data_IF_740298203068
#
_entry.id   IF_740298203068
#
_cell.length_a   1.000
_cell.length_b   1.000
_cell.length_c   1.000
_cell.angle_alpha   90.00
_cell.angle_beta   90.00
_cell.angle_gamma   90.00
#
_symmetry.space_group_name_H-M   'P 1'
#
loop_
_entity.id
_entity.type
_entity.pdbx_description
1 polymer ?
#
# COMPACT_ATOMS: atom_id res chain seq x y z
N UNK A 1 74.73 -37.23 -2.59
CA UNK A 1 75.33 -36.69 -3.55
C UNK A 1 74.65 -36.05 -4.40
N UNK A 2 74.30 -34.43 -4.56
CA UNK A 2 75.07 -33.16 -5.84
C UNK A 2 74.56 -33.81 -6.83
N UNK A 3 73.92 -32.83 -7.54
CA UNK A 3 74.10 -31.49 -7.31
C UNK A 3 73.47 -30.23 -8.48
N UNK A 4 73.04 -29.42 -8.13
CA UNK A 4 72.19 -28.16 -8.90
C UNK A 4 72.92 -27.90 -10.05
N UNK A 5 72.08 -27.36 -11.10
CA UNK A 5 72.55 -26.31 -12.28
C UNK A 5 71.67 -26.16 -13.02
N UNK A 6 70.71 -24.87 -12.92
CA UNK A 6 70.44 -24.01 -13.86
C UNK A 6 70.56 -23.67 -15.36
N UNK A 7 69.88 -23.28 -16.39
CA UNK A 7 69.66 -22.71 -17.44
C UNK A 7 68.65 -21.39 -17.85
N UNK A 8 68.92 -20.42 -18.11
CA UNK A 8 68.02 -19.75 -18.82
C UNK A 8 68.22 -18.97 -19.91
N UNK A 9 66.90 -19.44 -20.70
CA UNK A 9 67.05 -18.12 -21.93
C UNK A 9 65.94 -17.74 -21.93
N UNK A 10 66.20 -16.36 -21.69
CA UNK A 10 64.14 -15.80 -22.13
C UNK A 10 65.01 -14.68 -23.30
N UNK A 11 64.65 -14.97 -24.28
CA UNK A 11 64.53 -14.20 -25.76
C UNK A 11 63.97 -13.05 -25.83
N UNK A 12 63.56 -11.86 -25.03
CA UNK A 12 62.49 -10.86 -25.30
C UNK A 12 63.43 -10.54 -26.52
N UNK A 13 63.28 -10.75 -27.88
CA UNK A 13 63.03 -9.82 -29.22
C UNK A 13 62.71 -8.82 -29.50
N UNK A 14 62.79 -7.39 -29.43
CA UNK A 14 62.32 -6.19 -29.26
C UNK A 14 61.68 -6.15 -31.07
N UNK A 15 60.72 -5.40 -31.18
CA UNK A 15 60.89 -4.75 -32.03
C UNK A 15 59.44 -4.64 -32.24
N UNK A 16 58.54 -3.30 -32.60
CA UNK A 16 57.50 -2.81 -32.88
C UNK A 16 56.14 -2.59 -32.29
N UNK A 17 56.23 -1.47 -32.18
CA UNK A 17 54.59 -1.25 -31.64
C UNK A 17 53.76 -1.42 -33.20
N UNK A 18 52.84 -1.78 -32.29
CA UNK A 18 51.33 -1.17 -33.42
C UNK A 18 50.11 -1.81 -32.78
N UNK A 19 49.89 -0.37 -31.97
CA UNK A 19 48.27 -0.71 -31.44
C UNK A 19 46.97 0.10 -32.37
N UNK A 20 46.59 -1.48 -33.19
CA UNK A 20 45.73 -0.97 -34.06
C UNK A 20 45.25 -2.19 -34.59
N UNK A 21 43.90 -2.65 -34.10
CA UNK A 21 42.59 -2.92 -34.30
C UNK A 21 41.92 -4.07 -33.41
N UNK A 22 41.27 -3.53 -32.92
CA UNK A 22 39.83 -4.10 -32.39
C UNK A 22 39.55 -5.21 -32.71
N UNK A 23 39.61 -5.88 -33.42
CA UNK A 23 38.99 -7.07 -34.18
C UNK A 23 37.85 -7.82 -33.27
N UNK A 24 36.69 -7.04 -32.93
CA UNK A 24 35.41 -8.11 -32.52
C UNK A 24 34.75 -8.99 -33.79
N UNK A 25 35.76 -9.63 -34.57
CA UNK A 25 34.96 -10.95 -35.50
C UNK A 25 34.95 -12.33 -34.47
N UNK A 26 33.90 -12.46 -34.08
CA UNK A 26 32.70 -13.63 -33.98
C UNK A 26 33.88 -15.11 -34.71
N UNK A 27 34.27 -15.93 -33.73
CA UNK A 27 33.70 -16.93 -34.33
C UNK A 27 33.71 -18.27 -32.47
N UNK A 28 34.26 -18.03 -31.63
CA UNK A 28 33.76 -19.47 -30.01
C UNK A 28 32.69 -18.56 -29.56
N UNK A 29 31.55 -19.26 -29.46
CA UNK A 29 30.46 -18.57 -28.45
C UNK A 29 31.53 -19.51 -27.04
N UNK A 30 31.25 -18.31 -26.60
CA UNK A 30 31.18 -18.44 -25.40
C UNK A 30 30.05 -19.36 -24.78
N UNK A 31 30.06 -20.49 -24.66
CA UNK A 31 28.84 -21.15 -24.00
C UNK A 31 28.89 -20.88 -22.25
N UNK A 32 27.88 -20.13 -22.20
CA UNK A 32 27.53 -20.00 -20.73
C UNK A 32 26.92 -20.70 -20.01
N UNK A 33 27.59 -21.61 -19.03
CA UNK A 33 27.10 -23.17 -18.67
C UNK A 33 25.86 -22.53 -17.26
N UNK A 34 24.81 -22.33 -17.29
CA UNK A 34 23.70 -22.05 -16.26
C UNK A 34 23.96 -23.22 -15.33
N UNK A 35 24.42 -23.06 -14.32
CA UNK A 35 24.46 -24.13 -13.18
C UNK A 35 23.27 -24.15 -12.91
N UNK A 36 22.32 -24.62 -12.96
CA UNK A 36 21.03 -25.22 -12.06
C UNK A 36 21.37 -26.27 -11.31
N UNK A 37 21.28 -26.13 -9.96
CA UNK A 37 21.18 -27.10 -9.07
C UNK A 37 20.06 -27.63 -8.77
N UNK A 38 19.78 -28.47 -9.35
CA UNK A 38 18.50 -29.31 -9.22
C UNK A 38 18.68 -30.37 -10.67
N UNK A 39 19.06 -31.32 -10.22
CA UNK A 39 19.05 -32.80 -10.79
C UNK A 39 19.42 -33.66 -9.80
N UNK A 40 17.95 -34.80 -9.36
CA UNK A 40 18.55 -36.02 -9.62
C UNK A 40 19.29 -37.01 -10.68
N UNK A 41 19.79 -37.55 -10.57
CA UNK A 41 20.22 -38.43 -11.74
C UNK A 41 19.52 -39.52 -11.54
N UNK A 42 18.81 -39.98 -13.32
CA UNK A 42 18.81 -40.96 -13.50
C UNK A 42 18.85 -40.88 -15.11
N UNK A 43 19.80 -41.83 -15.43
CA UNK A 43 20.13 -43.24 -16.69
C UNK A 43 19.45 -43.00 -18.15
N UNK A 44 20.83 -42.67 -19.30
CA UNK A 44 20.38 -43.12 -20.49
C UNK A 44 19.38 -43.80 -20.70
N UNK A 45 18.85 -43.49 -22.14
CA UNK A 45 18.41 -43.98 -23.27
C UNK A 45 18.42 -43.50 -24.49
N UNK A 46 19.45 -42.95 -25.81
CA UNK A 46 18.95 -42.24 -26.69
C UNK A 46 17.70 -42.09 -27.66
N UNK A 47 17.54 -41.63 -28.33
CA UNK A 47 17.37 -41.10 -30.06
C UNK A 47 17.60 -39.78 -30.18
N UNK A 48 18.04 -39.89 -31.33
CA UNK A 48 18.03 -38.46 -32.55
C UNK A 48 17.17 -37.21 -32.92
N UNK A 49 16.96 -36.08 -33.10
CA UNK A 49 16.84 -34.83 -33.32
C UNK A 49 15.79 -35.13 -35.24
N UNK A 50 14.72 -34.35 -34.99
CA UNK A 50 14.13 -33.63 -36.50
C UNK A 50 14.63 -32.64 -36.08
N UNK A 51 15.23 -31.95 -37.46
CA UNK A 51 15.08 -30.45 -37.76
C UNK A 51 13.96 -29.98 -38.11
N UNK A 52 13.44 -28.71 -37.70
CA UNK A 52 12.26 -28.07 -38.59
C UNK A 52 12.84 -26.51 -38.12
N UNK A 53 13.26 -26.02 -38.93
CA UNK A 53 13.65 -24.19 -38.87
C UNK A 53 12.54 -24.00 -39.31
N UNK A 54 12.01 -23.33 -38.48
CA UNK A 54 11.00 -21.94 -38.68
C UNK A 54 11.21 -20.67 -38.58
N UNK A 55 11.80 -20.21 -39.32
CA UNK A 55 12.21 -19.03 -38.90
C UNK A 55 11.14 -17.34 -39.24
N UNK A 56 10.43 -17.49 -38.38
CA UNK A 56 9.65 -16.35 -38.20
C UNK A 56 9.38 -15.53 -36.71
N UNK A 57 9.66 -13.94 -36.75
CA UNK A 57 9.87 -13.61 -35.72
C UNK A 57 8.29 -13.34 -34.75
N UNK A 58 8.15 -14.59 -33.26
CA UNK A 58 7.11 -14.70 -32.57
C UNK A 58 7.45 -13.89 -31.19
N UNK A 59 5.79 -12.60 -31.60
CA UNK A 59 5.71 -12.07 -30.35
C UNK A 59 5.98 -12.56 -29.02
N UNK A 60 6.43 -11.90 -28.16
CA UNK A 60 7.05 -12.23 -27.43
C UNK A 60 5.86 -12.76 -26.23
N UNK A 61 5.68 -14.13 -26.23
CA UNK A 61 4.88 -14.87 -25.38
C UNK A 61 5.01 -14.58 -23.74
N UNK A 62 3.76 -13.83 -23.03
CA UNK A 62 4.19 -13.46 -21.49
C UNK A 62 3.99 -14.74 -21.09
N UNK A 63 4.90 -14.81 -20.34
CA UNK A 63 5.12 -16.08 -18.90
C UNK A 63 3.79 -16.16 -18.45
N UNK A 64 2.90 -17.19 -19.06
CA UNK A 64 1.69 -17.80 -18.44
C UNK A 64 2.16 -18.14 -16.91
N UNK A 65 1.54 -18.21 -15.53
CA UNK A 65 2.19 -17.97 -14.86
C UNK A 65 2.29 -19.43 -14.06
N UNK A 66 3.28 -20.31 -14.03
CA UNK A 66 3.23 -21.83 -14.11
C UNK A 66 2.95 -21.63 -13.10
N UNK A 67 1.94 -22.32 -12.79
CA UNK A 67 0.91 -23.30 -12.22
C UNK A 67 1.53 -25.23 -11.67
N UNK A 68 2.90 -24.44 -11.25
CA UNK A 68 3.29 -26.00 -10.67
C UNK A 68 4.03 -25.89 -9.94
N UNK A 69 4.58 -24.92 -9.24
CA UNK A 69 5.09 -24.40 -7.98
C UNK A 69 4.70 -24.82 -6.79
N UNK A 70 4.57 -25.19 -5.64
CA UNK A 70 4.05 -25.11 -4.35
C UNK A 70 4.92 -23.65 -3.39
N UNK A 71 4.76 -22.63 -4.53
CA UNK A 71 5.02 -21.55 -3.89
C UNK A 71 4.44 -21.46 -2.55
N UNK A 72 5.15 -21.40 -1.13
CA UNK A 72 4.65 -20.99 0.00
C UNK A 72 4.19 -19.63 0.09
N UNK A 73 3.09 -19.71 0.82
CA UNK A 73 2.17 -18.19 1.03
C UNK A 73 3.51 -17.40 1.91
N UNK A 74 4.63 -17.23 2.23
CA UNK A 74 5.73 -17.04 2.74
C UNK A 74 6.66 -16.21 2.28
N UNK A 75 6.50 -16.84 0.36
CA UNK A 75 7.77 -16.57 -0.27
C UNK A 75 7.37 -14.94 -0.80
N UNK A 76 8.14 -14.56 -1.02
CA UNK A 76 8.30 -12.90 -1.55
C UNK A 76 8.11 -13.63 -2.98
N UNK A 77 8.53 -14.68 -3.54
CA UNK A 77 8.03 -14.56 -4.94
C UNK A 77 6.53 -15.09 -5.37
N UNK A 78 5.69 -15.65 -4.55
CA UNK A 78 4.39 -15.77 -3.98
C UNK A 78 3.62 -14.66 -4.46
N UNK A 79 4.36 -13.49 -3.90
CA UNK A 79 3.37 -12.22 -3.42
C UNK A 79 3.84 -11.71 -4.79
N UNK A 80 4.90 -11.53 -5.08
CA UNK A 80 5.60 -10.86 -6.47
C UNK A 80 4.69 -10.98 -7.61
N UNK A 81 3.94 -11.53 -8.20
CA UNK A 81 2.67 -12.38 -9.05
C UNK A 81 1.66 -10.35 -8.86
N UNK A 82 1.05 -10.15 -7.90
CA UNK A 82 0.36 -9.53 -7.11
C UNK A 82 0.63 -7.75 -7.46
N UNK A 83 2.03 -7.11 -7.68
CA UNK A 83 2.72 -6.54 -7.92
C UNK A 83 2.74 -5.98 -9.43
N UNK A 84 3.00 -7.11 -10.15
CA UNK A 84 3.80 -7.66 -11.50
C UNK A 84 2.04 -6.94 -12.26
N UNK A 85 1.84 -5.61 -12.43
CA UNK A 85 0.78 -4.76 -12.64
C UNK A 85 1.10 -3.42 -13.40
N UNK A 86 0.12 -3.60 -14.55
CA UNK A 86 0.52 -2.74 -15.73
C UNK A 86 -0.44 -1.05 -15.15
N UNK A 87 0.20 0.22 -15.37
CA UNK A 87 -0.37 1.36 -14.86
C UNK A 87 -1.37 1.56 -15.33
N UNK A 88 -1.48 1.08 -16.67
CA UNK A 88 -3.11 1.38 -17.50
C UNK A 88 -4.28 0.29 -16.76
N UNK A 89 -3.95 -1.19 -16.22
CA UNK A 89 -4.33 -1.97 -15.60
C UNK A 89 -5.10 -1.29 -14.20
N UNK A 90 -4.30 -0.90 -13.68
CA UNK A 90 -4.58 -0.04 -12.21
C UNK A 90 -5.41 1.36 -12.78
N UNK A 91 -5.12 2.01 -13.59
CA UNK A 91 -5.89 2.74 -14.19
C UNK A 91 -7.64 2.45 -14.53
N UNK A 92 -7.53 1.59 -14.88
CA UNK A 92 -9.00 0.98 -15.75
C UNK A 92 -9.46 0.86 -14.29
N UNK A 93 -9.13 0.10 -13.01
CA UNK A 93 -9.59 -0.38 -12.27
C UNK A 93 -10.31 0.86 -11.43
N UNK A 94 -9.30 1.81 -11.45
CA UNK A 94 -9.81 2.94 -10.59
C UNK A 94 -10.68 3.73 -10.95
N UNK A 95 -11.00 3.71 -12.09
CA UNK A 95 -11.83 4.29 -12.96
C UNK A 95 -13.17 3.59 -13.02
N UNK A 96 -13.15 2.45 -12.87
CA UNK A 96 -14.37 1.35 -12.86
C UNK A 96 -14.57 1.64 -11.52
N UNK A 97 -13.55 1.73 -10.05
CA UNK A 97 -13.92 1.72 -8.79
C UNK A 97 -15.01 3.12 -8.68
N UNK A 98 -14.42 4.42 -9.72
CA UNK A 98 -15.42 5.71 -9.19
C UNK A 98 -16.76 5.83 -10.07
N UNK A 99 -16.44 5.23 -11.27
CA UNK A 99 -17.73 4.64 -12.29
C UNK A 99 -17.96 3.87 -12.53
N UNK A 100 -18.35 2.61 -11.12
CA UNK A 100 -18.82 1.66 -11.33
C UNK A 100 -20.28 1.29 -12.29
N UNK A 101 -19.71 0.58 -13.99
CA UNK A 101 -20.38 0.54 -14.81
C UNK A 101 -20.88 -0.84 -14.75
N UNK A 102 -19.81 -1.85 -14.35
CA UNK A 102 -20.25 -3.47 -14.00
C UNK A 102 -19.77 -3.42 -12.25
N UNK A 103 -19.94 -4.74 -11.59
CA UNK A 103 -18.91 -5.21 -11.01
C UNK A 103 -17.88 -5.10 -10.66
N UNK A 104 -17.04 -4.84 -9.83
CA UNK A 104 -15.67 -4.60 -9.79
C UNK A 104 -14.94 -5.79 -9.85
N UNK A 105 -15.45 -6.78 -9.33
CA UNK A 105 -14.91 -8.35 -9.30
C UNK A 105 -14.70 -8.61 -10.59
N UNK A 106 -15.70 -8.40 -11.18
CA UNK A 106 -15.89 -8.77 -12.83
C UNK A 106 -14.86 -7.84 -13.67
N UNK A 107 -14.61 -6.97 -13.38
CA UNK A 107 -13.57 -5.86 -13.74
C UNK A 107 -12.24 -6.93 -13.17
N UNK A 108 -11.84 -6.90 -12.53
CA UNK A 108 -10.80 -8.15 -11.75
C UNK A 108 -10.19 -9.28 -12.67
N UNK A 109 -11.71 -9.69 -13.04
CA UNK A 109 -11.24 -10.77 -13.97
C UNK A 109 -10.65 -12.30 -13.32
N UNK A 110 -10.03 -12.33 -12.22
CA UNK A 110 -10.24 -13.25 -11.63
C UNK A 110 -8.43 -12.70 -11.26
N UNK A 111 -7.88 -11.94 -11.67
CA UNK A 111 -6.33 -10.93 -11.21
C UNK A 111 -6.24 -10.22 -10.61
N UNK A 112 -6.61 -10.63 -9.27
CA UNK A 112 -6.69 -9.44 -8.47
C UNK A 112 -4.96 -9.08 -7.88
N UNK A 113 -5.23 -7.73 -7.90
CA UNK A 113 -3.59 -7.08 -7.37
C UNK A 113 -3.62 -6.48 -6.14
N UNK A 114 -2.56 -6.42 -5.80
CA UNK A 114 -1.99 -5.48 -3.97
C UNK A 114 -1.05 -3.99 -4.24
N UNK A 115 -0.87 -4.19 -5.67
CA UNK A 115 -0.25 -2.76 -6.38
C UNK A 115 -1.06 -1.68 -5.95
N UNK A 116 -2.05 -1.54 -6.87
CA UNK A 116 -3.42 -0.33 -6.54
C UNK A 116 -3.97 -0.38 -5.18
N UNK A 117 -4.44 -1.19 -4.24
CA UNK A 117 -4.14 -1.40 -3.17
C UNK A 117 -3.66 -0.33 -2.15
N UNK A 118 -2.30 -1.09 -2.32
CA UNK A 118 -1.21 -0.09 -1.60
C UNK A 118 -0.91 1.02 -1.19
N UNK A 119 -0.38 1.31 -3.07
CA UNK A 119 -0.54 2.70 -3.30
C UNK A 119 -1.72 3.68 -2.81
N UNK A 120 -2.93 3.50 -2.74
CA UNK A 120 -4.17 4.12 -2.97
C UNK A 120 -3.91 4.62 -1.01
N UNK A 121 -3.85 3.46 -0.20
CA UNK A 121 -4.16 3.51 0.82
C UNK A 121 -2.60 4.33 1.65
N UNK A 122 -1.63 4.32 0.86
CA UNK A 122 -0.39 5.13 0.77
C UNK A 122 -0.55 6.55 0.80
N UNK A 123 -1.76 7.02 -0.39
CA UNK A 123 -1.51 8.15 -0.93
C UNK A 123 -2.36 8.38 0.11
N UNK A 124 -3.89 8.49 0.37
CA UNK A 124 -4.86 8.42 1.46
C UNK A 124 -4.43 8.94 2.94
N UNK A 125 -3.42 8.21 3.15
CA UNK A 125 -2.30 8.38 4.89
C UNK A 125 -1.49 9.88 4.31
N UNK A 126 -0.93 9.83 3.29
CA UNK A 126 -0.20 11.32 3.22
C UNK A 126 -0.66 12.26 3.15
N UNK A 127 -1.99 12.25 2.12
CA UNK A 127 -2.91 13.59 2.00
C UNK A 127 -3.55 13.52 3.46
N UNK A 128 -4.01 12.54 4.82
CA UNK A 128 -4.77 12.74 5.30
C UNK A 128 -3.75 13.35 6.33
N UNK A 129 -2.68 13.17 6.40
CA UNK A 129 -1.52 13.60 7.28
C UNK A 129 -1.37 15.12 6.69
N UNK A 130 -0.89 15.72 5.48
CA UNK A 130 -0.98 17.17 5.05
C UNK A 130 -2.09 17.65 5.48
N UNK A 131 -3.25 17.58 5.32
CA UNK A 131 -4.42 17.69 5.50
C UNK A 131 -5.01 18.37 6.81
N UNK A 132 -4.39 17.48 7.87
CA UNK A 132 -4.80 17.25 9.11
C UNK A 132 -3.47 18.18 10.01
N UNK A 133 -2.57 18.02 9.22
CA UNK A 133 -0.96 18.88 9.54
C UNK A 133 -1.47 20.66 9.37
N UNK A 134 -2.29 20.80 8.29
CA UNK A 134 -2.63 22.23 7.95
C UNK A 134 -3.39 22.52 8.71
N UNK A 135 -4.82 21.93 9.01
CA UNK A 135 -6.06 22.01 9.81
C UNK A 135 -5.77 22.46 11.15
N UNK A 136 -4.71 21.71 11.31
CA UNK A 136 -4.21 21.67 13.13
C UNK A 136 -3.48 23.24 13.41
N UNK A 137 -2.48 23.61 11.85
CA UNK A 137 -1.92 24.93 11.99
C UNK A 137 -2.86 26.03 11.78
N UNK A 138 -3.95 25.73 10.85
CA UNK A 138 -4.66 27.39 11.18
C UNK A 138 -5.71 27.07 12.07
N UNK A 139 -5.62 26.29 12.93
CA UNK A 139 -6.42 26.16 13.88
C UNK A 139 -5.91 26.68 15.29
N UNK A 140 -4.31 26.75 15.27
CA UNK A 140 -3.15 27.18 16.13
C UNK A 140 -3.19 28.66 15.80
N UNK A 141 -3.16 29.38 15.28
CA UNK A 141 -3.05 30.61 15.06
C UNK A 141 -3.70 31.79 16.35
N UNK A 142 -2.86 31.31 16.97
CA UNK A 142 -3.08 32.19 18.64
C UNK A 142 -1.78 31.61 19.52
N UNK A 143 -1.64 30.47 19.31
CA UNK A 143 -0.90 30.06 20.73
C UNK A 143 0.87 29.12 20.51
N UNK A 144 1.67 29.24 20.68
CA UNK A 144 3.30 28.84 20.15
C UNK A 144 3.38 27.67 20.24
N UNK A 145 4.37 27.31 19.49
CA UNK A 145 4.90 25.78 19.81
C UNK A 145 3.91 24.55 19.02
N UNK A 146 4.11 24.58 17.46
CA UNK A 146 3.53 23.22 16.59
C UNK A 146 4.98 22.41 17.07
N UNK A 147 4.26 21.21 17.87
CA UNK A 147 5.24 20.05 17.83
C UNK A 147 4.85 19.40 16.89
N UNK A 148 5.69 18.59 15.72
CA UNK A 148 5.69 17.64 14.97
C UNK A 148 4.54 16.20 15.73
N UNK A 149 3.43 16.08 14.80
CA UNK A 149 2.59 14.73 15.39
C UNK A 149 3.16 13.44 14.82
N UNK A 150 3.99 12.97 14.82
CA UNK A 150 3.75 11.29 14.83
C UNK A 150 3.04 10.73 14.91
N UNK A 151 2.00 10.93 16.08
CA UNK A 151 0.74 10.33 16.55
C UNK A 151 -0.29 10.45 15.52
N UNK A 152 -0.21 11.85 14.38
CA UNK A 152 -0.99 11.91 13.60
C UNK A 152 -1.00 10.91 12.19
N UNK A 153 0.50 10.83 11.99
CA UNK A 153 0.95 10.40 11.05
C UNK A 153 0.78 9.05 10.86
N UNK A 154 1.04 8.21 12.27
CA UNK A 154 1.01 6.65 12.87
C UNK A 154 -0.65 6.53 13.24
N UNK A 155 -1.08 7.25 13.42
CA UNK A 155 -2.83 7.16 13.10
C UNK A 155 -3.33 6.74 12.01
N UNK A 156 -2.63 8.05 11.43
CA UNK A 156 -3.35 7.78 10.03
C UNK A 156 -3.21 6.93 9.09
N UNK A 157 -1.74 6.31 9.50
CA UNK A 157 -1.64 5.04 8.51
C UNK A 157 -1.84 3.71 9.54
N UNK A 158 -2.84 3.44 10.63
CA UNK A 158 -3.05 2.45 11.15
C UNK A 158 -4.55 2.24 10.71
N UNK A 159 -5.59 3.79 10.63
CA UNK A 159 -6.30 3.84 10.58
C UNK A 159 -7.17 3.11 9.05
N UNK A 160 -5.80 3.73 7.97
CA UNK A 160 -6.09 3.22 6.32
C UNK A 160 -5.56 1.97 6.23
N UNK A 161 -4.48 1.61 7.04
CA UNK A 161 -3.96 0.31 6.70
C UNK A 161 -4.69 -1.03 7.25
N UNK A 162 -4.80 -0.59 8.64
CA UNK A 162 -6.41 -1.43 9.55
C UNK A 162 -7.39 -1.55 8.65
N UNK A 163 -7.86 -0.54 8.14
CA UNK A 163 -9.27 -1.03 7.22
C UNK A 163 -8.82 -1.43 5.46
N UNK A 164 -7.47 -1.29 5.26
CA UNK A 164 -7.42 -1.76 3.72
C UNK A 164 -6.74 -3.49 4.35
N UNK A 165 -6.28 -3.55 5.19
CA UNK A 165 -5.83 -4.81 5.36
C UNK A 165 -6.27 -5.93 6.44
N UNK A 166 -6.44 -5.07 7.08
CA UNK A 166 -7.03 -5.96 8.12
C UNK A 166 -8.82 -6.51 7.98
N UNK A 167 -9.49 -5.51 7.89
CA UNK A 167 -10.65 -5.74 7.84
C UNK A 167 -11.20 -7.20 6.66
N UNK A 168 -10.53 -6.66 5.47
CA UNK A 168 -11.25 -7.72 4.67
C UNK A 168 -10.29 -9.18 4.63
N UNK A 169 -9.75 -9.32 5.48
CA UNK A 169 -8.95 -10.35 6.09
C UNK A 169 -10.04 -11.14 7.16
N UNK A 170 -11.01 -10.37 8.41
CA UNK A 170 -11.77 -10.51 8.72
C UNK A 170 -12.87 -11.21 8.03
N UNK A 171 -13.52 -10.42 7.19
CA UNK A 171 -14.11 -10.64 6.24
C UNK A 171 -13.97 -12.13 5.54
N UNK A 172 -13.30 -11.80 5.13
CA UNK A 172 -12.71 -13.22 4.50
C UNK A 172 -13.04 -14.58 5.31
N UNK A 173 -12.06 -14.41 6.04
CA UNK A 173 -12.27 -15.47 7.87
C UNK A 173 -13.83 -16.05 7.62
N UNK A 174 -14.51 -14.93 7.75
CA UNK A 174 -16.37 -15.49 8.34
C UNK A 174 -16.66 -16.00 6.72
N UNK A 175 -16.34 -15.63 5.52
CA UNK A 175 -16.92 -15.84 4.43
C UNK A 175 -16.60 -17.50 4.50
N UNK A 176 -15.68 -17.88 4.94
CA UNK A 176 -14.67 -18.92 4.79
C UNK A 176 -15.18 -19.65 5.63
N UNK A 177 -15.67 -18.98 6.35
CA UNK A 177 -16.02 -20.46 7.68
C UNK A 177 -17.63 -20.76 7.57
N UNK A 178 -18.24 -19.78 6.86
CA UNK A 178 -19.26 -20.17 6.57
C UNK A 178 -19.19 -20.93 5.10
N UNK A 179 -18.34 -21.51 4.18
CA UNK A 179 -18.41 -22.28 3.63
C UNK A 179 -18.04 -21.56 1.84
N UNK A 180 -18.10 -20.39 1.68
CA UNK A 180 -17.98 -19.96 0.41
C UNK A 180 -16.95 -20.23 -0.44
N UNK A 181 -16.75 -21.33 -0.69
CA UNK A 181 -15.06 -21.70 -1.73
C UNK A 181 -14.93 -20.58 -2.52
N UNK A 182 -15.57 -19.91 -2.89
CA UNK A 182 -15.54 -18.87 -4.34
C UNK A 182 -15.16 -17.41 -3.43
N UNK A 183 -14.56 -17.54 -1.96
CA UNK A 183 -14.27 -16.06 -1.61
C UNK A 183 -12.54 -16.02 -1.70
N UNK A 184 -12.06 -15.18 -2.74
CA UNK A 184 -10.54 -14.82 -2.44
C UNK A 184 -10.32 -13.83 -1.79
N UNK A 185 -9.19 -13.65 -0.81
CA UNK A 185 -8.73 -12.55 0.23
C UNK A 185 -7.87 -11.83 -0.59
N UNK A 186 -7.58 -12.04 -1.86
CA UNK A 186 -6.84 -10.53 -2.92
C UNK A 186 -8.02 -10.19 -3.50
N UNK A 187 -9.50 -10.55 -3.92
CA UNK A 187 -10.19 -9.99 -4.64
C UNK A 187 -10.85 -8.79 -3.29
N UNK A 188 -10.87 -9.57 -1.81
CA UNK A 188 -11.37 -8.86 -0.87
C UNK A 188 -10.43 -7.34 -0.50
N UNK A 189 -9.20 -7.52 -0.58
CA UNK A 189 -8.37 -6.63 -0.43
C UNK A 189 -8.05 -5.39 -1.15
N UNK A 190 -8.07 -5.80 -2.88
CA UNK A 190 -8.36 -5.64 -4.13
C UNK A 190 -9.45 -4.30 -3.56
N UNK A 191 -10.95 -4.76 -3.45
CA UNK A 191 -12.35 -4.61 -3.48
C UNK A 191 -12.04 -3.18 -2.30
N UNK A 192 -11.53 -3.35 -1.26
CA UNK A 192 -11.64 -2.41 0.13
C UNK A 192 -10.44 -1.45 -0.31
N UNK A 193 -9.40 -1.94 -0.50
CA UNK A 193 -8.42 -0.71 -1.13
C UNK A 193 -8.57 0.21 -2.31
N UNK A 194 -9.66 -0.46 -3.33
CA UNK A 194 -9.94 0.80 -4.26
C UNK A 194 -11.25 2.01 -3.83
N UNK A 195 -11.84 1.10 -2.80
CA UNK A 195 -13.23 1.92 -2.30
C UNK A 195 -12.48 2.79 -1.65
N UNK A 196 -11.02 2.77 -1.04
CA UNK A 196 -10.45 3.71 -0.47
C UNK A 196 -10.44 5.40 -1.71
N UNK A 197 -10.36 4.92 -2.76
CA UNK A 197 -9.94 5.74 -3.71
C UNK A 197 -10.90 7.30 -3.52
N UNK A 198 -12.11 7.18 -3.15
CA UNK A 198 -12.86 8.43 -2.78
C UNK A 198 -12.07 9.47 -1.85
N UNK A 199 -11.59 8.66 -0.69
CA UNK A 199 -11.03 9.38 0.05
C UNK A 199 -9.77 10.32 -0.47
N UNK A 200 -9.64 9.89 -1.36
CA UNK A 200 -7.99 10.85 -2.05
C UNK A 200 -8.98 12.89 -2.23
N UNK A 201 -9.85 12.63 -3.00
CA UNK A 201 -10.35 13.79 -3.34
C UNK A 201 -11.18 14.64 -2.35
N UNK A 202 -11.40 13.76 -0.86
CA UNK A 202 -12.60 14.26 0.11
C UNK A 202 -11.69 14.76 0.76
N UNK A 203 -10.14 13.85 1.15
CA UNK A 203 -9.43 14.49 2.03
C UNK A 203 -8.83 16.15 1.56
N UNK A 204 -8.55 16.21 0.33
CA UNK A 204 -8.25 17.32 -0.72
C UNK A 204 -8.90 18.84 -0.30
N UNK A 205 -10.10 17.99 -0.21
CA UNK A 205 -10.87 19.18 0.04
C UNK A 205 -11.04 19.54 1.59
N UNK A 206 -10.95 18.68 2.60
CA UNK A 206 -11.29 18.92 3.93
C UNK A 206 -10.54 19.53 4.57
N UNK A 207 -9.29 20.12 3.45
CA UNK A 207 -8.46 21.69 4.29
C UNK A 207 -9.10 22.72 4.62
N UNK A 208 -10.47 22.72 3.75
CA UNK A 208 -11.64 24.16 3.90
C UNK A 208 -11.37 24.81 5.36
N UNK A 209 -11.79 25.48 6.14
CA UNK A 209 -12.29 26.16 7.39
C UNK A 209 -13.64 25.72 6.94
N UNK A 210 -14.39 25.51 6.67
CA UNK A 210 -15.82 25.90 5.83
C UNK A 210 -16.70 24.31 6.27
N UNK A 211 -16.48 24.35 7.68
CA UNK A 211 -17.38 22.64 8.32
C UNK A 211 -18.44 22.45 7.78
N UNK A 212 -18.94 23.09 7.06
CA UNK A 212 -20.43 22.84 6.20
C UNK A 212 -19.78 21.73 4.95
N UNK A 213 -18.67 22.23 4.55
CA UNK A 213 -18.37 21.78 2.94
C UNK A 213 -17.49 20.22 3.28
N UNK A 214 -17.12 20.34 4.84
CA UNK A 214 -16.59 19.12 5.05
C UNK A 214 -17.43 17.90 5.69
N UNK A 215 -18.41 18.78 5.94
CA UNK A 215 -19.59 17.25 6.38
C UNK A 215 -19.63 16.62 4.96
N UNK A 216 -20.27 17.97 3.99
CA UNK A 216 -21.03 17.21 2.64
C UNK A 216 -20.06 16.37 1.73
N UNK A 217 -18.84 16.50 1.95
CA UNK A 217 -18.02 15.78 1.10
C UNK A 217 -17.59 14.64 1.77
N UNK A 218 -17.43 14.64 3.45
CA UNK A 218 -17.14 12.98 3.96
C UNK A 218 -18.91 12.72 3.90
N UNK A 219 -19.60 13.23 3.50
CA UNK A 219 -21.60 12.64 3.08
C UNK A 219 -20.79 11.30 2.55
N UNK A 220 -20.95 12.35 0.97
CA UNK A 220 -20.71 11.99 -0.26
C UNK A 220 -20.02 11.01 -0.66
N UNK A 221 -18.55 10.97 0.02
CA UNK A 221 -17.86 10.14 0.12
C UNK A 221 -17.71 8.67 0.91
N UNK A 222 -18.72 9.06 2.02
CA UNK A 222 -19.32 7.71 2.33
C UNK A 222 -20.48 7.07 1.89
N UNK A 223 -21.34 8.19 0.86
CA UNK A 223 -22.67 7.54 0.93
C UNK A 223 -21.71 6.84 -0.94
N UNK A 224 -21.14 7.34 -1.69
CA UNK A 224 -20.55 6.48 -2.72
C UNK A 224 -19.59 5.45 -2.45
N UNK A 225 -19.06 5.44 -1.27
CA UNK A 225 -18.00 4.31 -0.86
C UNK A 225 -19.04 3.17 -0.54
N UNK A 226 -19.76 3.10 0.59
CA UNK A 226 -20.35 2.62 0.81
C UNK A 226 -21.48 1.51 -0.63
N UNK A 227 -22.16 2.52 -1.35
CA UNK A 227 -22.96 2.32 -2.63
C UNK A 227 -21.88 0.91 -3.22
N UNK A 228 -20.76 1.43 -3.67
CA UNK A 228 -19.82 0.84 -4.12
C UNK A 228 -19.38 -0.55 -3.69
N UNK A 229 -18.90 -0.72 -2.11
CA UNK A 229 -19.00 -1.89 -1.48
C UNK A 229 -19.95 -2.71 -1.33
N UNK A 230 -21.40 -2.21 -1.09
CA UNK A 230 -23.03 -3.14 -1.17
C UNK A 230 -22.55 -3.54 -2.33
N UNK A 231 -22.56 -2.96 -3.37
CA UNK A 231 -22.89 -3.32 -4.76
C UNK A 231 -22.21 -4.38 -5.24
N UNK A 232 -20.70 -4.42 -4.93
CA UNK A 232 -19.44 -5.57 -4.88
C UNK A 232 -19.65 -6.74 -4.19
N UNK A 233 -20.09 -6.43 -2.89
CA UNK A 233 -20.13 -7.62 -1.72
C UNK A 233 -21.41 -8.24 -1.80
N UNK A 234 -22.14 -7.97 -2.28
CA UNK A 234 -23.77 -8.42 -2.47
C UNK A 234 -23.74 -10.02 -3.05
N UNK A 235 -23.21 -10.02 -4.40
CA UNK A 235 -23.35 -11.27 -5.13
C UNK A 235 -22.28 -12.08 -4.35
N UNK A 236 -21.09 -11.89 -3.69
CA UNK A 236 -20.61 -12.62 -2.78
C UNK A 236 -21.08 -13.37 -1.61
N UNK A 237 -21.39 -12.40 -0.91
CA UNK A 237 -22.61 -12.64 0.18
C UNK A 237 -23.77 -13.38 -0.15
N UNK A 238 -24.23 -13.47 -1.24
CA UNK A 238 -25.78 -14.12 -1.24
C UNK A 238 -25.38 -15.23 -1.42
N UNK A 239 -24.54 -16.11 -1.74
CA UNK A 239 -23.94 -17.21 -1.71
C UNK A 239 -24.32 -17.86 -0.31
N UNK A 240 -24.46 -17.07 0.74
CA UNK A 240 -24.60 -17.60 1.94
C UNK A 240 -25.88 -17.91 2.09
N UNK A 241 -25.90 -18.07 3.62
CA UNK A 241 -27.28 -17.90 3.70
C UNK A 241 -27.97 -16.06 3.76
N UNK A 242 -29.32 -16.24 3.89
CA UNK A 242 -29.97 -14.71 3.70
C UNK A 242 -29.58 -13.69 5.52
N UNK A 243 -29.65 -14.40 6.35
CA UNK A 243 -29.82 -13.54 7.56
C UNK A 243 -28.08 -13.26 7.46
N UNK A 244 -27.57 -14.18 7.37
CA UNK A 244 -25.86 -14.12 7.62
C UNK A 244 -25.56 -12.94 6.16
N UNK A 245 -25.67 -13.14 5.52
CA UNK A 245 -25.40 -12.09 4.26
C UNK A 245 -25.95 -10.72 4.83
N UNK A 246 -27.51 -10.87 5.23
CA UNK A 246 -27.55 -9.32 5.80
C UNK A 246 -26.85 -8.79 6.77
N UNK A 247 -26.44 -9.60 7.85
CA UNK A 247 -25.66 -9.06 8.48
C UNK A 247 -24.06 -8.46 8.66
N UNK A 248 -23.78 -9.51 7.36
CA UNK A 248 -22.39 -9.14 7.26
C UNK A 248 -22.45 -7.93 6.60
N UNK A 249 -23.42 -7.53 5.70
CA UNK A 249 -23.52 -6.19 4.57
C UNK A 249 -23.87 -5.59 5.65
N UNK A 250 -24.84 -5.53 6.66
CA UNK A 250 -24.61 -4.21 7.87
C UNK A 250 -23.82 -4.00 8.35
N UNK A 251 -22.59 -5.25 8.54
CA UNK A 251 -21.64 -4.69 9.67
C UNK A 251 -20.45 -4.18 9.16
N UNK A 252 -20.16 -4.28 7.18
CA UNK A 252 -19.59 -3.94 6.38
C UNK A 252 -20.13 -1.95 6.10
N UNK A 253 -21.18 -2.04 6.32
CA UNK A 253 -21.19 -0.44 6.07
C UNK A 253 -21.13 0.12 7.75
N UNK A 254 -21.65 -0.47 8.41
CA UNK A 254 -21.18 -0.36 9.91
C UNK A 254 -19.88 -0.17 10.09
N UNK A 255 -18.43 -0.42 9.24
CA UNK A 255 -17.27 -0.73 9.87
C UNK A 255 -16.80 0.69 8.90
N UNK A 256 -17.16 0.64 7.85
CA UNK A 256 -16.99 1.79 6.49
C UNK A 256 -17.86 3.40 7.49
N UNK A 257 -18.52 3.64 8.09
CA UNK A 257 -19.36 4.66 8.97
C UNK A 257 -18.30 4.89 9.94
N UNK A 258 -17.24 3.83 10.50
CA UNK A 258 -16.49 4.17 12.02
C UNK A 258 -15.46 4.73 11.19
N UNK A 259 -14.94 4.18 10.08
CA UNK A 259 -13.75 4.92 8.91
C UNK A 259 -14.14 6.35 8.71
N UNK A 260 -15.23 6.57 8.01
CA UNK A 260 -15.28 8.07 8.00
C UNK A 260 -15.55 8.69 8.93
N UNK A 261 -16.47 8.39 10.11
CA UNK A 261 -16.07 9.28 11.61
C UNK A 261 -14.96 9.48 11.90
N UNK A 262 -14.32 8.31 12.00
CA UNK A 262 -13.24 8.43 12.57
C UNK A 262 -12.02 9.58 11.41
N UNK A 263 -11.91 9.40 10.15
CA UNK A 263 -11.52 10.24 9.28
C UNK A 263 -12.12 11.48 9.93
N UNK A 264 -13.16 11.96 9.66
CA UNK A 264 -13.61 13.22 10.41
C UNK A 264 -13.05 13.76 11.27
N UNK A 265 -13.55 13.11 12.55
CA UNK A 265 -13.08 13.35 14.04
C UNK A 265 -11.81 13.56 13.54
N UNK A 266 -10.76 12.72 13.50
CA UNK A 266 -9.10 12.77 13.63
C UNK A 266 -8.38 13.42 13.04
N UNK A 267 -8.99 13.92 11.65
CA UNK A 267 -8.25 14.58 10.34
C UNK A 267 -8.77 16.25 10.07
N UNK A 268 -10.26 16.62 10.31
CA UNK A 268 -10.95 17.61 9.82
C UNK A 268 -11.93 18.27 11.06
N UNK A 269 -11.97 17.43 12.37
CA UNK A 269 -12.15 18.54 13.05
C UNK A 269 -11.23 19.83 13.53
N UNK A 270 -12.12 21.05 14.12
CA UNK A 270 -11.20 22.32 14.15
C UNK A 270 -10.58 22.40 15.80
N UNK A 271 -10.52 20.90 16.15
CA UNK A 271 -10.06 20.72 17.68
C UNK A 271 -9.89 19.23 17.43
N UNK A 272 -9.35 18.57 16.73
CA UNK A 272 -8.76 16.55 16.77
C UNK A 272 -8.34 16.75 18.25
N UNK A 273 -8.92 15.27 18.61
CA UNK A 273 -8.74 14.93 19.75
C UNK A 273 -6.92 14.53 20.30
N UNK A 274 -6.25 14.31 18.99
CA UNK A 274 -5.42 13.65 18.77
C UNK A 274 -4.26 14.80 18.93
N UNK A 275 -4.90 16.30 18.51
CA UNK A 275 -4.14 17.50 18.78
C UNK A 275 -4.33 18.02 20.46
N UNK A 276 -5.18 17.47 20.94
CA UNK A 276 -5.69 17.83 22.35
C UNK A 276 -4.66 17.36 23.66
N UNK A 277 -4.21 16.17 23.38
CA UNK A 277 -3.35 15.00 24.29
C UNK A 277 -2.17 15.43 24.76
N UNK A 278 -1.66 16.55 24.13
CA UNK A 278 -0.46 17.13 24.31
C UNK A 278 -0.60 19.01 24.90
N UNK A 279 -1.21 19.16 25.72
CA UNK A 279 -1.54 20.17 26.65
C UNK A 279 -0.51 19.40 27.70
N UNK A 280 0.88 19.97 28.12
CA UNK A 280 0.90 19.79 29.22
C UNK A 280 0.17 20.01 30.44
N UNK A 281 -0.63 19.12 31.10
CA UNK A 281 -1.00 18.58 32.71
C UNK A 281 -0.18 19.78 33.66
N UNK A 282 -0.14 21.31 33.45
CA UNK A 282 1.04 21.70 34.32
C UNK A 282 0.80 23.12 33.80
N UNK A 283 0.08 24.11 33.95
CA UNK A 283 0.40 25.30 34.12
C UNK A 283 -0.95 25.75 35.04
N UNK A 284 -0.85 25.65 36.17
CA UNK A 284 -1.77 26.78 36.97
C UNK A 284 -1.89 28.18 36.23
N UNK A 285 -2.97 28.68 36.20
CA UNK A 285 -3.36 29.89 35.92
C UNK A 285 -2.88 30.87 36.64
N UNK A 286 -2.19 31.80 36.46
CA UNK A 286 -1.84 33.06 37.44
C UNK A 286 -2.98 33.50 37.16
N UNK A 287 -3.58 33.91 38.72
CA UNK A 287 -4.41 34.70 39.01
C UNK A 287 -4.36 36.06 38.66
N UNK A 288 -4.55 36.78 37.49
CA UNK A 288 -4.42 38.25 37.50
C UNK A 288 -5.68 38.97 38.13
N UNK A 289 -5.55 39.13 39.77
CA UNK A 289 -5.51 40.71 39.52
C UNK A 289 -7.33 41.15 40.51
N UNK A 290 -7.11 41.02 41.81
CA UNK A 290 -7.81 42.00 42.28
C UNK A 290 -7.47 41.88 43.51
N UNK A 291 -6.92 42.81 44.15
CA UNK A 291 -6.50 43.31 45.57
C UNK A 291 -5.31 44.64 46.11
N UNK A 292 -4.44 44.64 45.03
CA UNK A 292 -3.39 45.57 45.38
C UNK A 292 -3.66 47.22 46.04
N UNK A 293 -4.61 46.99 46.70
CA UNK A 293 -4.81 48.10 47.36
C UNK A 293 -5.54 48.18 48.58
N UNK A 294 -5.83 46.60 49.09
CA UNK A 294 -6.23 46.22 50.63
C UNK A 294 -4.87 46.02 51.26
N UNK A 295 -3.84 45.42 50.81
CA UNK A 295 -2.32 44.87 51.42
C UNK A 295 -2.15 46.25 52.10
N UNK A 296 -1.51 47.21 51.33
CA UNK A 296 -1.12 48.58 51.79
C UNK A 296 -1.75 49.19 53.07
N UNK A 297 -2.89 49.46 52.97
CA UNK A 297 -3.83 49.97 54.04
C UNK A 297 -3.44 49.11 55.19
N UNK A 298 -3.72 47.39 55.26
CA UNK A 298 -3.46 46.97 56.62
C UNK A 298 -2.14 47.12 57.25
N UNK A 299 -0.74 47.03 56.19
CA UNK A 299 0.34 47.09 56.62
C UNK A 299 0.52 48.74 57.16
N UNK A 300 -0.67 49.39 56.78
CA UNK A 300 -0.35 51.10 57.29
C UNK A 300 -0.70 51.20 59.02
N UNK A 301 -2.15 49.92 59.15
CA UNK A 301 -3.26 50.16 60.22
C UNK A 301 -2.68 49.53 61.28
N UNK A 302 -1.47 48.49 61.33
CA UNK A 302 -0.46 47.97 62.63
C UNK A 302 -1.52 46.83 63.06
N UNK A 303 -2.47 46.22 62.21
CA UNK A 303 -3.50 45.02 63.11
C UNK A 303 -2.98 43.64 62.19
#
# INVERSE_FOLDING_TARGET
MSNRGYDVVVDVDAEGSDLGHTDLTNDDPLEFHTSTFTTPSTSQRGKLPPSSTSFLPSSNPRPSPTTGGKSYLWTLTFYAQFFDVDTAEVLRRCWAAVFPRSNFLDVLDGNPDLYGPFWIATTVVVILFLTGTISSYLASTGREHYTYDFALLSGAAGLVYGYTFVLPLGLWGVLRWFGSESANVLECWALYGYANLIWIPVALVSWSPLTVLNFVFVGVGFAVSVVFLVRNLYPVLSVSDVKTSKILLIAVVALHAGLAIAIKILFFAHGSPVAKDKAPAGEKKPEEGEGGAGAVVRMLMGL
#
